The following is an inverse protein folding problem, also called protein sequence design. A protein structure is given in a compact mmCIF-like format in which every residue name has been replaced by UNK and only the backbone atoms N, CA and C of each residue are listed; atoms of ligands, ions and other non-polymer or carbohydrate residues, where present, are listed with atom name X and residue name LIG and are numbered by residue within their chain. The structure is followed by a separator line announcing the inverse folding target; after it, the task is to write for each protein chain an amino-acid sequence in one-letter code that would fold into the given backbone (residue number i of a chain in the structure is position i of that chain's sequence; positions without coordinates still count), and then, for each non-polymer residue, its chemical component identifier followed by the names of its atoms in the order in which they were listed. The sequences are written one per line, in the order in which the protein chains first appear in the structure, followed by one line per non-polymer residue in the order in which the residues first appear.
data_IF_484879452938
#
_entry.id   IF_484879452938
#
_cell.length_a   1.000
_cell.length_b   1.000
_cell.length_c   1.000
_cell.angle_alpha   90.00
_cell.angle_beta   90.00
_cell.angle_gamma   90.00
#
_symmetry.space_group_name_H-M   'P 1'
#
loop_
_entity.id
_entity.type
_entity.pdbx_description
1 polymer ?
#
# COMPACT_ATOMS: atom_id res chain seq x y z
N UNK A 1 34.62 4.69 -9.82
CA UNK A 1 35.07 3.54 -10.98
C UNK A 1 35.99 2.74 -10.67
N UNK A 2 36.85 1.33 -10.56
CA UNK A 2 37.84 1.10 -10.96
C UNK A 2 38.93 1.43 -11.97
N UNK A 3 40.19 2.45 -12.06
CA UNK A 3 40.67 2.04 -13.13
C UNK A 3 41.05 0.80 -13.84
N UNK A 4 41.55 1.17 -15.30
CA UNK A 4 41.61 0.13 -16.29
C UNK A 4 43.14 -0.23 -16.18
N UNK A 5 43.48 -1.20 -16.27
CA UNK A 5 44.63 -2.03 -16.13
C UNK A 5 44.66 -2.75 -17.35
N UNK A 6 45.89 -2.57 -18.35
CA UNK A 6 45.55 -3.81 -19.79
C UNK A 6 46.22 -5.17 -19.13
N UNK A 7 47.43 -4.70 -18.12
CA UNK A 7 48.76 -5.58 -17.67
C UNK A 7 47.89 -7.07 -16.98
N UNK A 8 46.91 -6.32 -16.25
CA UNK A 8 46.13 -7.09 -15.47
C UNK A 8 44.61 -7.07 -15.20
N UNK A 9 44.08 -7.82 -16.24
CA UNK A 9 42.58 -7.99 -16.79
C UNK A 9 41.58 -8.38 -15.33
N UNK A 10 42.58 -9.52 -14.59
CA UNK A 10 41.17 -10.13 -13.73
C UNK A 10 41.22 -9.63 -12.40
N UNK A 11 42.15 -8.59 -12.08
CA UNK A 11 42.15 -7.78 -10.88
C UNK A 11 40.94 -6.73 -11.44
N UNK A 12 41.11 -5.99 -12.66
CA UNK A 12 40.14 -4.76 -13.24
C UNK A 12 39.11 -5.22 -12.99
N UNK A 13 38.28 -7.11 -13.55
CA UNK A 13 37.03 -7.23 -14.06
C UNK A 13 36.61 -7.72 -12.65
N UNK A 14 37.42 -8.44 -11.56
CA UNK A 14 36.98 -8.64 -10.30
C UNK A 14 36.64 -7.69 -9.27
N UNK A 15 37.84 -6.14 -9.66
CA UNK A 15 37.04 -4.81 -8.59
C UNK A 15 35.80 -4.06 -9.05
N UNK A 16 35.28 -4.38 -10.59
CA UNK A 16 34.54 -4.04 -11.04
C UNK A 16 33.47 -5.02 -11.02
N UNK A 17 33.33 -6.28 -10.73
CA UNK A 17 32.30 -7.20 -10.64
C UNK A 17 31.68 -6.56 -9.23
N UNK A 18 32.83 -6.61 -7.78
CA UNK A 18 32.77 -6.33 -6.68
C UNK A 18 31.97 -4.82 -6.78
N UNK A 19 32.45 -4.03 -7.72
CA UNK A 19 31.70 -2.59 -7.26
C UNK A 19 30.03 -2.43 -8.19
N UNK A 20 30.30 -3.49 -9.05
CA UNK A 20 28.73 -3.93 -9.49
C UNK A 20 27.85 -4.27 -8.77
N UNK A 21 28.14 -5.76 -7.94
CA UNK A 21 27.74 -6.27 -6.57
C UNK A 21 27.54 -5.63 -5.69
N UNK A 22 28.23 -4.72 -4.74
CA UNK A 22 27.95 -3.44 -3.85
C UNK A 22 27.33 -2.51 -4.56
N UNK A 23 26.81 -2.37 -5.64
CA UNK A 23 25.88 -1.33 -5.92
C UNK A 23 24.72 -1.75 -6.17
N UNK A 24 24.51 -3.06 -6.56
CA UNK A 24 22.95 -3.76 -6.64
C UNK A 24 22.52 -4.67 -5.62
N UNK A 25 23.95 -5.10 -4.89
CA UNK A 25 23.49 -5.21 -3.12
C UNK A 25 22.87 -4.48 -2.21
N UNK A 26 23.03 -3.34 -2.62
CA UNK A 26 21.79 -2.25 -1.80
C UNK A 26 20.33 -3.02 -2.05
N UNK A 27 20.38 -3.39 -1.48
CA UNK A 27 18.64 -4.07 -1.09
C UNK A 27 17.90 -2.84 -0.72
N UNK A 28 17.12 -2.26 -1.94
CA UNK A 28 15.99 -1.91 -2.08
C UNK A 28 14.82 -1.88 -0.44
N UNK A 29 14.73 -0.61 0.33
CA UNK A 29 14.30 -0.90 1.16
C UNK A 29 13.01 -1.32 0.74
N UNK A 30 12.43 -2.44 1.46
CA UNK A 30 11.22 -3.29 1.10
C UNK A 30 10.16 -1.76 1.28
N UNK A 31 9.74 -1.51 -0.86
CA UNK A 31 9.03 -0.33 -0.97
C UNK A 31 7.85 -0.97 -0.64
N UNK A 32 7.04 -1.78 0.35
CA UNK A 32 5.69 -2.16 0.37
C UNK A 32 6.20 -2.41 2.56
N UNK A 33 4.96 -1.47 3.19
CA UNK A 33 4.41 -1.49 4.44
C UNK A 33 3.10 -2.12 4.26
N UNK A 34 3.10 -3.12 4.85
CA UNK A 34 1.63 -4.54 4.87
C UNK A 34 1.33 -3.29 6.25
N UNK A 35 -0.16 -3.05 6.17
CA UNK A 35 -0.93 -2.81 7.71
C UNK A 35 -2.05 -3.44 8.06
N UNK A 36 -1.52 -4.56 9.17
CA UNK A 36 -2.34 -5.39 9.52
C UNK A 36 -3.46 -4.55 9.98
N UNK A 37 -4.68 -5.06 8.97
CA UNK A 37 -6.22 -4.47 9.59
C UNK A 37 -6.31 -5.29 10.70
N UNK A 38 -7.29 -5.10 11.65
CA UNK A 38 -7.88 -5.67 12.93
C UNK A 38 -9.29 -5.83 13.02
N UNK A 39 -9.96 -6.10 13.18
CA UNK A 39 -11.48 -5.77 13.16
C UNK A 39 -11.65 -5.56 14.57
N UNK A 40 -12.67 -4.33 14.58
CA UNK A 40 -12.88 -3.98 15.91
C UNK A 40 -14.36 -3.73 16.19
N UNK A 41 -15.40 -3.83 14.99
CA UNK A 41 -17.02 -3.63 15.09
C UNK A 41 -17.45 -4.43 14.13
N UNK A 42 -18.42 -4.92 14.03
CA UNK A 42 -19.24 -5.31 12.68
C UNK A 42 -18.86 -4.53 11.42
N UNK A 43 -18.18 -4.74 11.16
CA UNK A 43 -17.80 -4.41 9.27
C UNK A 43 -16.77 -2.81 9.73
N UNK A 44 -15.76 -3.33 10.59
CA UNK A 44 -15.17 -2.06 11.09
C UNK A 44 -14.10 -2.76 11.55
N UNK A 45 -12.98 -2.34 9.94
CA UNK A 45 -11.77 -2.77 10.63
C UNK A 45 -10.78 -1.78 10.89
N UNK A 46 -10.31 -1.67 11.88
CA UNK A 46 -9.00 -0.49 12.06
C UNK A 46 -7.11 -0.78 12.40
N UNK A 47 -6.38 -0.48 12.03
CA UNK A 47 -4.96 -0.66 12.04
C UNK A 47 -4.30 0.86 12.86
N UNK A 48 -3.40 0.61 13.32
CA UNK A 48 -2.16 2.23 13.28
C UNK A 48 -1.24 1.52 12.35
N UNK A 49 -0.85 2.80 11.63
CA UNK A 49 0.17 3.29 10.91
C UNK A 49 1.67 3.62 11.68
N UNK A 50 2.19 2.49 11.46
CA UNK A 50 3.28 2.90 12.59
C UNK A 50 4.66 3.35 11.35
N UNK A 51 4.79 3.72 10.55
CA UNK A 51 5.49 3.90 9.26
C UNK A 51 5.25 5.20 8.87
N UNK A 52 6.13 6.29 9.22
CA UNK A 52 5.91 7.40 8.85
C UNK A 52 5.71 8.15 6.94
N UNK A 53 6.89 6.84 6.18
CA UNK A 53 6.77 7.29 5.27
C UNK A 53 5.46 6.44 4.40
N UNK A 54 4.66 5.81 4.60
CA UNK A 54 3.30 6.09 4.84
C UNK A 54 2.95 7.64 4.23
N UNK A 55 2.97 8.42 4.75
CA UNK A 55 2.26 9.61 4.72
C UNK A 55 2.79 10.54 3.59
N UNK A 56 4.24 10.26 3.53
CA UNK A 56 5.09 10.93 2.22
C UNK A 56 4.44 11.36 1.18
N UNK A 57 5.62 10.46 0.06
CA UNK A 57 5.26 10.03 -1.13
C UNK A 57 5.23 8.66 -0.92
N UNK A 58 4.22 8.06 -0.92
CA UNK A 58 3.58 6.72 -0.99
C UNK A 58 2.36 6.66 -2.07
N UNK A 59 1.86 5.31 -2.22
CA UNK A 59 0.80 4.52 -3.02
C UNK A 59 -0.02 3.77 -1.71
N UNK A 60 -1.66 4.39 -1.67
CA UNK A 60 -2.15 3.31 -0.84
C UNK A 60 -3.05 2.73 -1.53
N UNK A 61 -2.47 0.76 -1.25
CA UNK A 61 -2.83 0.09 -2.20
C UNK A 61 -4.57 -1.14 -1.01
N UNK A 62 -5.42 -1.31 -1.05
CA UNK A 62 -6.46 -2.24 -0.43
C UNK A 62 -6.21 -3.26 -1.68
N UNK A 63 -6.07 -4.06 -0.80
CA UNK A 63 -5.99 -5.80 -0.63
C UNK A 63 -7.42 -6.20 -0.46
N UNK A 64 -8.29 -6.80 -1.50
CA UNK A 64 -9.79 -7.04 -0.45
C UNK A 64 -9.71 -8.73 -1.46
N UNK A 65 -10.00 -9.39 -0.61
CA UNK A 65 -10.50 -10.83 -0.53
C UNK A 65 -12.15 -11.23 -0.72
N UNK A 66 -12.49 -11.52 -1.55
CA UNK A 66 -14.15 -12.10 -1.42
C UNK A 66 -14.48 -13.19 -1.83
N UNK A 67 -15.70 -13.70 -1.75
CA UNK A 67 -16.28 -14.90 -2.29
C UNK A 67 -16.87 -14.26 -3.74
N UNK A 68 -17.11 -13.01 -4.03
CA UNK A 68 -17.67 -12.43 -5.04
C UNK A 68 -17.01 -12.41 -6.33
N UNK A 69 -17.24 -12.47 -7.49
CA UNK A 69 -17.05 -12.15 -8.84
C UNK A 69 -16.08 -11.06 -8.99
N UNK A 70 -14.69 -10.85 -9.33
CA UNK A 70 -13.58 -9.91 -9.55
C UNK A 70 -14.55 -8.42 -10.03
N UNK A 71 -15.41 -8.52 -11.13
CA UNK A 71 -15.76 -7.37 -11.72
C UNK A 71 -17.12 -6.75 -11.13
N UNK A 72 -17.51 -8.04 -10.36
CA UNK A 72 -18.91 -7.50 -9.24
C UNK A 72 -18.77 -6.74 -8.26
N UNK A 73 -17.11 -7.35 -7.87
CA UNK A 73 -16.47 -6.43 -6.32
C UNK A 73 -15.75 -5.27 -6.70
N UNK A 74 -15.48 -4.84 -8.02
CA UNK A 74 -14.77 -4.02 -8.60
C UNK A 74 -16.09 -2.33 -8.74
N UNK A 75 -17.23 -3.06 -9.37
CA UNK A 75 -18.29 -2.40 -9.55
C UNK A 75 -18.98 -1.70 -8.43
N UNK A 76 -19.48 -2.73 -7.34
CA UNK A 76 -19.90 -2.57 -5.76
C UNK A 76 -18.62 -1.69 -4.84
N UNK A 77 -17.89 -2.19 -4.47
CA UNK A 77 -16.81 -2.33 -3.28
C UNK A 77 -16.43 -0.59 -3.53
N UNK A 78 -15.95 0.23 -4.17
CA UNK A 78 -15.70 1.68 -3.79
C UNK A 78 -17.23 2.92 -3.89
N UNK A 79 -18.09 2.28 -3.57
CA UNK A 79 -19.43 2.58 -3.76
C UNK A 79 -19.76 2.30 -2.13
N UNK A 80 -19.36 1.13 -1.39
CA UNK A 80 -19.90 0.63 -0.60
C UNK A 80 -18.69 0.97 0.57
N UNK A 81 -17.57 0.58 0.53
CA UNK A 81 -16.03 0.61 1.02
C UNK A 81 -16.47 2.14 1.80
N UNK A 82 -16.12 2.34 3.11
CA UNK A 82 -15.41 3.33 3.69
C UNK A 82 -14.13 3.39 4.28
N UNK A 83 -13.06 4.43 3.81
CA UNK A 83 -11.95 4.37 4.58
C UNK A 83 -11.78 6.10 5.12
N UNK A 84 -11.13 6.36 6.50
CA UNK A 84 -11.23 7.43 7.23
C UNK A 84 -10.51 6.96 7.90
N UNK A 85 -9.83 8.30 8.93
CA UNK A 85 -9.60 7.81 10.71
C UNK A 85 -10.73 6.99 11.54
N UNK A 86 -10.17 5.79 12.34
CA UNK A 86 -10.30 4.64 13.03
C UNK A 86 -11.78 5.69 13.68
N UNK A 87 -11.59 6.74 14.29
CA UNK A 87 -12.53 7.56 14.94
C UNK A 87 -13.53 7.92 14.29
N UNK A 88 -13.72 8.32 13.22
CA UNK A 88 -14.65 9.13 11.99
C UNK A 88 -15.55 7.83 11.02
N UNK A 89 -14.89 6.74 11.01
CA UNK A 89 -15.37 6.54 10.07
C UNK A 89 -16.52 5.57 10.38
N UNK A 90 -16.83 5.57 11.28
CA UNK A 90 -19.00 5.01 11.92
C UNK A 90 -19.62 6.26 11.39
N UNK A 91 -19.04 7.37 11.97
CA UNK A 91 -19.60 8.67 11.97
C UNK A 91 -19.68 8.89 10.45
N UNK A 92 -19.23 8.93 9.55
CA UNK A 92 -18.80 8.83 8.23
C UNK A 92 -20.36 8.07 7.36
N UNK A 93 -20.03 6.89 8.04
CA UNK A 93 -20.90 5.86 7.81
C UNK A 93 -22.64 6.60 7.50
N UNK A 94 -22.76 6.58 9.43
CA UNK A 94 -23.86 7.36 9.75
C UNK A 94 -24.57 8.21 8.99
N UNK A 95 -23.81 9.24 8.48
CA UNK A 95 -24.50 10.38 7.89
C UNK A 95 -24.12 10.12 6.99
N UNK A 96 -23.64 8.92 5.98
CA UNK A 96 -24.06 8.78 4.48
C UNK A 96 -22.55 9.80 4.22
N UNK A 97 -21.98 10.64 4.45
CA UNK A 97 -20.82 11.22 3.81
C UNK A 97 -19.43 10.50 3.16
N UNK A 98 -19.19 11.07 2.36
CA UNK A 98 -17.94 10.73 1.43
C UNK A 98 -16.60 10.30 2.08
N UNK A 99 -16.12 9.24 2.06
CA UNK A 99 -14.89 8.78 2.46
C UNK A 99 -13.87 9.05 1.35
N UNK A 100 -12.74 8.85 1.81
CA UNK A 100 -11.50 8.66 0.83
C UNK A 100 -11.56 7.58 -0.18
N UNK A 101 -11.54 8.23 -1.23
CA UNK A 101 -11.95 7.95 -2.81
C UNK A 101 -11.08 6.55 -3.14
N UNK A 102 -11.54 5.92 -3.65
CA UNK A 102 -11.23 4.73 -3.99
C UNK A 102 -11.66 4.19 -5.10
N UNK A 103 -10.59 3.56 -5.97
CA UNK A 103 -10.93 2.63 -7.35
C UNK A 103 -10.22 1.68 -7.87
N UNK A 104 -10.83 1.01 -8.48
CA UNK A 104 -10.28 -0.52 -8.59
C UNK A 104 -9.24 -0.21 -9.95
N UNK A 105 -8.18 -1.44 -9.66
CA UNK A 105 -7.04 -1.53 -10.27
C UNK A 105 -7.10 -3.00 -10.66
N UNK A 106 -6.90 -2.90 -12.37
CA UNK A 106 -7.10 -4.04 -12.66
C UNK A 106 -5.78 -4.98 -12.12
N UNK A 107 -4.88 -4.43 -11.89
CA UNK A 107 -3.34 -5.42 -12.15
C UNK A 107 -2.35 -4.26 -11.17
N UNK A 108 -1.92 -5.62 -10.06
CA UNK A 108 -1.59 -5.32 -8.84
C UNK A 108 -0.15 -4.30 -9.74
N UNK A 109 0.39 -3.81 -8.87
CA UNK A 109 1.79 -2.53 -8.86
C UNK A 109 2.98 -3.56 -8.74
N UNK A 110 4.26 -4.02 -9.31
CA UNK A 110 5.06 -4.74 -9.53
C UNK A 110 5.61 -5.20 -7.77
N UNK A 111 5.57 -4.43 -6.93
CA UNK A 111 5.89 -4.03 -5.70
C UNK A 111 4.85 -5.30 -4.82
N UNK A 112 3.90 -6.01 -5.40
CA UNK A 112 2.66 -6.76 -4.87
C UNK A 112 2.77 -7.68 -6.15
N UNK A 113 2.89 -9.15 -5.14
CA UNK A 113 2.72 -10.14 -5.58
C UNK A 113 1.20 -10.54 -6.06
N UNK A 114 0.54 -10.97 -7.30
CA UNK A 114 -0.70 -10.64 -7.70
C UNK A 114 -1.16 -12.50 -6.89
N UNK A 115 -2.21 -12.02 -6.23
CA UNK A 115 -3.05 -13.24 -5.53
C UNK A 115 -4.66 -13.38 -6.47
N UNK A 116 -4.44 -14.68 -6.56
CA UNK A 116 -5.71 -14.64 -7.42
C UNK A 116 -6.60 -14.72 -6.89
N UNK A 117 -7.30 -14.57 -5.67
CA UNK A 117 -8.55 -14.47 -4.70
C UNK A 117 -8.40 -12.93 -4.61
N UNK A 118 -7.50 -12.38 -4.77
CA UNK A 118 -7.83 -10.48 -4.29
C UNK A 118 -8.34 -9.92 -5.47
N UNK A 119 -8.53 -8.62 -5.18
CA UNK A 119 -8.72 -7.16 -6.09
C UNK A 119 -8.13 -5.95 -5.60
N UNK A 120 -7.66 -5.21 -5.97
CA UNK A 120 -6.45 -4.14 -5.35
C UNK A 120 -7.25 -2.99 -5.92
N UNK A 121 -7.39 -2.28 -5.03
CA UNK A 121 -7.75 -0.84 -5.44
C UNK A 121 -6.70 0.35 -4.65
N UNK A 122 -6.89 1.21 -5.75
CA UNK A 122 -6.09 2.67 -5.05
C UNK A 122 -6.62 3.37 -3.40
N UNK A 123 -6.45 3.97 -3.44
CA UNK A 123 -6.89 5.13 -1.97
C UNK A 123 -6.04 6.40 -2.48
N UNK A 124 -7.21 7.27 -2.51
CA UNK A 124 -6.82 8.40 -2.83
C UNK A 124 -6.47 9.31 -1.35
N UNK A 125 -5.48 9.76 -1.80
CA UNK A 125 -5.04 10.22 -0.11
C UNK A 125 -5.40 11.89 -0.07
N UNK A 126 -6.29 12.34 -0.05
CA UNK A 126 -7.31 13.72 -0.32
C UNK A 126 -8.32 14.28 0.12
N UNK A 127 -8.51 15.07 0.79
CA UNK A 127 -9.68 15.86 1.45
C UNK A 127 -9.35 15.57 3.12
N UNK A 128 -10.55 15.91 3.58
CA UNK A 128 -10.49 15.86 5.33
C UNK A 128 -10.24 14.65 6.15
N UNK A 129 -10.30 13.56 5.67
CA UNK A 129 -10.16 12.50 6.49
C UNK A 129 -8.92 11.95 5.89
N UNK A 130 -8.15 12.62 5.33
CA UNK A 130 -6.97 12.45 5.09
C UNK A 130 -5.91 13.19 5.87
N UNK A 131 -6.36 14.11 6.03
CA UNK A 131 -5.78 15.26 7.34
C UNK A 131 -5.93 15.07 8.01
N UNK A 132 -7.09 13.79 9.07
CA UNK A 132 -7.27 13.73 10.34
C UNK A 132 -6.66 12.21 10.34
N UNK A 133 -6.21 10.95 9.45
CA UNK A 133 -5.80 10.56 9.62
C UNK A 133 -4.05 10.66 9.61
N UNK A 134 -3.69 11.38 8.98
CA UNK A 134 -2.30 12.24 9.07
C UNK A 134 -1.91 12.53 10.15
N UNK A 135 -2.65 13.10 11.28
CA UNK A 135 -2.40 13.65 12.43
C UNK A 135 -2.74 12.39 13.32
N UNK A 136 -3.87 11.12 13.52
CA UNK A 136 -3.96 10.49 14.36
C UNK A 136 -3.09 8.83 13.84
N UNK A 137 -2.65 9.06 12.86
CA UNK A 137 -2.10 8.08 12.35
C UNK A 137 -2.77 6.48 12.36
N UNK A 138 -3.96 6.24 12.35
CA UNK A 138 -5.32 5.33 13.11
C UNK A 138 -6.03 5.34 11.49
N UNK A 139 -5.99 4.38 10.33
CA UNK A 139 -7.26 4.26 9.66
C UNK A 139 -8.16 3.14 10.12
N UNK A 140 -9.02 3.54 9.49
CA UNK A 140 -10.56 2.94 9.96
C UNK A 140 -11.43 2.39 8.55
N UNK A 141 -10.99 1.39 8.24
CA UNK A 141 -11.89 0.52 6.66
C UNK A 141 -13.37 -0.11 7.75
N UNK A 142 -14.50 0.59 6.99
CA UNK A 142 -15.78 -0.12 7.04
C UNK A 142 -16.00 -0.95 5.65
N UNK A 143 -15.66 -2.46 5.91
CA UNK A 143 -16.04 -3.64 4.59
C UNK A 143 -16.50 -5.05 5.27
N UNK A 144 -16.86 -5.22 5.37
CA UNK A 144 -17.15 -7.07 5.69
C UNK A 144 -15.85 -8.03 5.75
N UNK A 145 -15.20 -7.84 4.57
CA UNK A 145 -13.61 -8.62 5.07
C UNK A 145 -12.85 -7.83 3.89
N UNK A 146 -12.25 -7.68 4.82
CA UNK A 146 -10.51 -7.26 3.75
C UNK A 146 -9.37 -6.91 4.60
N UNK A 147 -8.40 -6.69 3.67
CA UNK A 147 -6.67 -6.58 4.39
C UNK A 147 -5.90 -5.35 3.70
N UNK A 148 -5.57 -4.51 4.36
CA UNK A 148 -4.82 -3.25 3.70
C UNK A 148 -3.60 -3.23 3.53
N UNK A 149 -2.94 -2.84 1.85
CA UNK A 149 -1.52 -3.07 1.35
C UNK A 149 -1.15 -1.82 0.99
N UNK A 150 -0.56 -1.13 1.94
CA UNK A 150 0.10 0.15 2.00
C UNK A 150 1.59 -0.04 0.94
N UNK A 151 1.46 0.81 0.02
CA UNK A 151 3.17 0.65 -0.82
C UNK A 151 3.63 2.26 -0.49
N UNK A 152 4.89 2.40 -0.31
CA UNK A 152 5.26 3.54 -0.68
C UNK A 152 6.56 3.46 -1.52
N UNK A 153 6.41 4.59 -2.25
CA UNK A 153 7.21 4.69 -3.31
C UNK A 153 8.28 5.90 -3.64
N UNK A 154 9.53 6.02 -3.46
CA UNK A 154 9.93 7.49 -3.66
C UNK A 154 10.14 7.74 -4.67
#
# INVERSE_FOLDING_TARGET
LPAYDHDRPQECFDALERHIRRNLDIVAPAARAVVPLRPTAPFLHTAVIADQRAFGRARWILGVRSSLAGVELAARLPQLAKVCSAKFTLELVRRAFPGMRIEHIPFPPAAIAPRSDTQYFSVDRAGPCWETLNSTHEIGVYLPEVELVILAEE
#
